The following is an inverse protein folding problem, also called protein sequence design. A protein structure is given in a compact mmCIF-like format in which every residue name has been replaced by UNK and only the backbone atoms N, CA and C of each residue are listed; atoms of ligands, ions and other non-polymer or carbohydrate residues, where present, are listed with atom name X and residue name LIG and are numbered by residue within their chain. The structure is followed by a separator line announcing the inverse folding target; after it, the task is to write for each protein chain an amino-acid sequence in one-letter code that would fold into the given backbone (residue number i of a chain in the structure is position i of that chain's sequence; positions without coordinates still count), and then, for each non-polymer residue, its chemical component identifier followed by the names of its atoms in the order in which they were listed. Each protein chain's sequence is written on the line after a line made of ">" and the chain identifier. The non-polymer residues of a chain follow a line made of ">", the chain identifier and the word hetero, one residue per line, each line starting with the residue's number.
data_IF_124661579287
#
_entry.id   IF_124661579287
#
_cell.length_a   1.000
_cell.length_b   1.000
_cell.length_c   1.000
_cell.angle_alpha   90.00
_cell.angle_beta   90.00
_cell.angle_gamma   90.00
#
_symmetry.space_group_name_H-M   'P 1'
#
loop_
_entity.id
_entity.type
_entity.pdbx_description
1 polymer ?
#
# COMPACT_ATOMS: atom_id res chain seq x y z
N UNK A 1 -27.28 -2.53 26.70
CA UNK A 1 -26.27 -1.63 26.39
C UNK A 1 -26.23 -1.47 24.93
N UNK A 2 -26.57 -2.21 23.79
CA UNK A 2 -26.38 -1.97 22.53
C UNK A 2 -27.61 -0.30 22.34
N UNK A 3 -28.95 -0.73 23.06
CA UNK A 3 -29.30 0.15 22.80
C UNK A 3 -29.14 1.63 23.31
N UNK A 4 -28.55 1.85 24.64
CA UNK A 4 -27.66 2.63 25.46
C UNK A 4 -26.86 3.38 24.27
N UNK A 5 -26.16 2.77 23.31
CA UNK A 5 -25.15 3.17 22.57
C UNK A 5 -26.03 4.02 21.90
N UNK A 6 -26.65 3.22 21.19
CA UNK A 6 -27.58 3.72 19.84
C UNK A 6 -28.29 5.06 20.22
N UNK A 7 -28.92 4.90 21.34
CA UNK A 7 -29.61 6.56 22.14
C UNK A 7 -28.20 7.75 22.21
N UNK A 8 -27.12 7.01 22.68
CA UNK A 8 -26.42 8.45 22.73
C UNK A 8 -25.86 8.58 21.41
N UNK A 9 -25.58 7.70 20.53
CA UNK A 9 -25.07 8.10 18.83
C UNK A 9 -26.43 9.23 18.54
N UNK A 10 -27.82 8.75 18.77
CA UNK A 10 -28.89 9.83 18.51
C UNK A 10 -28.76 11.07 18.87
N UNK A 11 -28.36 11.43 20.20
CA UNK A 11 -28.26 12.71 20.86
C UNK A 11 -27.09 12.87 20.50
N UNK A 12 -26.28 12.26 19.92
CA UNK A 12 -24.37 13.16 19.10
C UNK A 12 -25.05 13.67 17.58
N UNK A 13 -25.96 13.07 16.89
CA UNK A 13 -26.26 12.89 15.66
C UNK A 13 -24.98 12.04 14.86
N UNK A 14 -24.67 11.17 15.61
CA UNK A 14 -23.58 9.97 14.79
C UNK A 14 -24.94 8.80 14.08
N UNK A 15 -24.33 7.99 13.35
CA UNK A 15 -25.21 7.07 12.80
C UNK A 15 -24.46 6.19 13.29
N UNK A 16 -26.06 4.94 13.99
CA UNK A 16 -25.22 3.78 14.34
C UNK A 16 -25.74 2.50 13.59
N UNK A 17 -24.79 1.65 13.30
CA UNK A 17 -25.09 0.24 12.79
C UNK A 17 -24.86 -1.52 13.20
N UNK A 18 -26.20 -2.16 13.57
CA UNK A 18 -25.63 -3.42 13.74
C UNK A 18 -25.15 -4.34 12.13
N UNK A 19 -23.84 -5.11 12.55
CA UNK A 19 -23.64 -5.87 11.28
C UNK A 19 -24.54 -7.36 11.38
N UNK A 20 -24.79 -7.61 10.70
CA UNK A 20 -25.22 -9.24 10.52
C UNK A 20 -24.43 -10.17 10.45
N UNK A 21 -22.78 -10.22 10.60
CA UNK A 21 -22.20 -11.20 10.50
C UNK A 21 -21.27 -11.12 11.79
N UNK A 22 -21.69 -10.09 12.97
CA UNK A 22 -21.14 -10.13 14.10
C UNK A 22 -20.15 -9.97 14.66
N UNK A 23 -19.02 -9.12 13.53
CA UNK A 23 -17.58 -8.96 13.27
C UNK A 23 -17.48 -8.20 11.94
N UNK A 24 -16.94 -6.84 12.72
CA UNK A 24 -17.55 -6.40 14.10
C UNK A 24 -18.79 -6.18 14.13
N UNK A 25 -19.19 -6.24 15.90
CA UNK A 25 -20.28 -6.66 16.29
C UNK A 25 -21.65 -5.01 16.21
N UNK A 26 -21.03 -3.79 16.25
CA UNK A 26 -21.65 -3.21 15.84
C UNK A 26 -20.95 -2.01 15.09
N UNK A 27 -21.04 -0.38 14.12
CA UNK A 27 -20.31 0.71 13.67
C UNK A 27 -20.97 1.26 14.05
N UNK A 28 -20.18 2.86 14.72
CA UNK A 28 -20.28 4.09 14.48
C UNK A 28 -20.08 4.70 13.32
N UNK A 29 -20.30 5.56 12.36
CA UNK A 29 -20.50 6.05 11.31
C UNK A 29 -20.16 7.86 12.07
N UNK A 30 -19.32 8.22 12.05
CA UNK A 30 -19.15 9.88 11.98
C UNK A 30 -18.46 10.77 10.76
N UNK A 31 -19.29 11.93 9.91
CA UNK A 31 -18.75 12.29 8.53
C UNK A 31 -18.28 11.25 8.05
N UNK A 32 -19.19 10.58 7.88
CA UNK A 32 -18.90 9.44 6.70
C UNK A 32 -17.81 8.18 6.79
N UNK A 33 -17.18 8.56 8.18
CA UNK A 33 -16.41 8.14 8.82
C UNK A 33 -16.69 6.39 9.79
N UNK A 34 -16.90 5.62 8.82
CA UNK A 34 -17.11 3.52 9.73
C UNK A 34 -16.04 3.88 11.15
N UNK A 35 -16.52 3.41 12.19
CA UNK A 35 -15.54 3.43 13.06
C UNK A 35 -16.48 1.44 13.56
N UNK A 36 -15.88 0.33 13.30
CA UNK A 36 -15.86 -1.60 13.70
C UNK A 36 -15.74 -0.89 15.43
N UNK A 37 -16.59 -2.03 16.08
CA UNK A 37 -16.43 -2.18 17.26
C UNK A 37 -16.83 -3.89 17.99
N UNK A 38 -16.18 -4.55 18.32
CA UNK A 38 -16.24 -6.11 19.00
C UNK A 38 -16.92 -5.96 19.85
N UNK A 39 -18.01 -6.17 20.36
CA UNK A 39 -18.54 -6.54 21.51
C UNK A 39 -18.82 -8.23 21.89
N UNK A 40 -18.42 -8.18 23.05
CA UNK A 40 -18.37 -10.00 23.85
C UNK A 40 -18.49 -9.76 25.36
N UNK A 41 -18.35 -11.22 25.51
CA UNK A 41 -18.44 -11.35 27.40
C UNK A 41 -17.37 -12.10 27.19
N UNK A 42 -16.65 -11.22 28.60
CA UNK A 42 -15.21 -12.03 29.14
C UNK A 42 -15.36 -13.43 29.62
N UNK A 43 -14.29 -14.10 28.94
CA UNK A 43 -14.16 -15.61 29.83
C UNK A 43 -13.09 -15.46 31.02
N UNK A 44 -13.73 -16.08 32.06
CA UNK A 44 -13.33 -16.06 33.11
C UNK A 44 -12.25 -17.40 33.64
N UNK A 45 -11.26 -17.86 33.96
CA UNK A 45 -11.19 -19.39 33.92
C UNK A 45 -11.54 -19.18 35.65
N UNK A 46 -12.55 -20.54 35.98
CA UNK A 46 -12.62 -20.52 37.22
C UNK A 46 -12.78 -22.34 37.11
N UNK A 47 -12.54 -22.73 38.47
CA UNK A 47 -11.94 -24.26 39.01
C UNK A 47 -13.98 -24.53 38.98
N UNK A 48 -14.06 -25.50 37.97
CA UNK A 48 -15.55 -25.87 37.99
C UNK A 48 -15.72 -27.45 38.29
N UNK A 49 -16.38 -28.24 39.19
CA UNK A 49 -16.52 -29.38 39.68
C UNK A 49 -16.54 -30.25 38.24
N UNK A 50 -16.17 -31.25 38.54
CA UNK A 50 -16.45 -32.20 37.35
C UNK A 50 -17.72 -32.61 37.79
N UNK A 51 -18.66 -31.98 36.43
CA UNK A 51 -20.52 -32.68 36.87
C UNK A 51 -20.16 -33.69 36.96
N UNK A 52 -20.15 -34.87 36.32
CA UNK A 52 -19.96 -36.53 36.44
C UNK A 52 -19.52 -36.71 37.32
N UNK A 53 -18.44 -36.94 37.70
CA UNK A 53 -17.83 -37.16 39.12
C UNK A 53 -18.34 -36.51 40.61
N UNK A 54 -19.42 -35.45 40.40
CA UNK A 54 -20.13 -34.82 41.19
C UNK A 54 -21.38 -35.49 41.15
N UNK A 55 -21.98 -36.66 40.26
CA UNK A 55 -23.25 -36.90 40.29
C UNK A 55 -22.64 -38.08 41.00
N UNK A 56 -21.55 -38.73 40.23
CA UNK A 56 -20.92 -40.17 41.02
C UNK A 56 -20.64 -40.12 42.68
N UNK A 57 -20.48 -39.05 43.28
CA UNK A 57 -20.19 -38.38 44.23
C UNK A 57 -21.25 -39.40 45.34
N UNK A 58 -21.34 -40.09 46.14
CA UNK A 58 -22.02 -41.40 47.04
C UNK A 58 -22.31 -40.31 48.83
N UNK A 59 -21.19 -39.23 48.41
CA UNK A 59 -21.60 -38.37 49.76
C UNK A 59 -20.90 -37.17 49.55
N UNK A 60 -22.04 -35.56 50.19
CA UNK A 60 -21.23 -34.38 50.20
C UNK A 60 -19.75 -33.95 50.61
N UNK A 61 -19.60 -34.84 51.04
CA UNK A 61 -18.03 -34.34 51.93
C UNK A 61 -17.25 -35.37 51.08
N UNK A 62 -17.01 -36.00 49.79
CA UNK A 62 -16.21 -36.69 49.36
C UNK A 62 -15.65 -35.63 48.01
N UNK A 63 -14.44 -35.74 48.08
CA UNK A 63 -13.46 -34.57 47.15
C UNK A 63 -13.52 -35.11 45.78
N UNK A 64 -14.10 -34.10 44.85
CA UNK A 64 -14.22 -33.77 43.62
C UNK A 64 -13.41 -33.23 43.09
N UNK A 65 -12.62 -33.99 41.48
CA UNK A 65 -11.69 -32.98 41.29
C UNK A 65 -11.99 -31.88 40.39
N UNK A 66 -11.24 -30.73 40.72
CA UNK A 66 -11.61 -29.36 40.20
C UNK A 66 -10.87 -29.53 38.53
N UNK A 67 -11.78 -29.26 37.19
CA UNK A 67 -10.77 -28.54 36.00
C UNK A 67 -10.87 -27.41 35.70
N UNK A 68 -10.05 -26.42 35.95
CA UNK A 68 -9.80 -25.22 35.29
C UNK A 68 -10.83 -24.86 33.98
N UNK A 69 -11.77 -24.24 34.14
CA UNK A 69 -12.50 -24.26 32.53
C UNK A 69 -12.76 -22.61 32.04
N UNK A 70 -13.11 -22.34 31.27
CA UNK A 70 -13.52 -20.74 31.10
C UNK A 70 -14.61 -20.95 30.88
N UNK A 71 -15.51 -19.79 31.75
CA UNK A 71 -16.97 -20.01 32.33
C UNK A 71 -16.92 -18.29 31.60
N UNK A 72 -18.09 -18.17 31.15
CA UNK A 72 -18.75 -16.95 31.04
C UNK A 72 -18.33 -16.17 32.29
N UNK A 73 -18.10 -14.67 32.40
CA UNK A 73 -17.66 -14.45 33.31
C UNK A 73 -18.96 -13.32 34.13
N UNK A 74 -19.75 -12.82 32.88
CA UNK A 74 -20.87 -11.91 33.10
C UNK A 74 -20.13 -10.33 32.65
N UNK A 75 -19.33 -10.19 32.52
CA UNK A 75 -18.58 -8.93 31.91
C UNK A 75 -18.51 -8.71 30.84
N UNK A 76 -19.07 -7.30 30.08
CA UNK A 76 -19.29 -7.16 28.55
C UNK A 76 -17.72 -5.96 28.10
N UNK A 77 -16.94 -6.45 27.13
CA UNK A 77 -15.85 -6.12 27.03
C UNK A 77 -16.37 -5.56 25.14
N UNK A 78 -16.08 -4.01 24.98
CA UNK A 78 -15.72 -3.74 23.51
C UNK A 78 -14.68 -3.25 23.12
N UNK A 79 -14.33 -3.88 21.99
CA UNK A 79 -12.98 -3.86 21.39
C UNK A 79 -12.92 -3.32 20.15
N UNK A 80 -12.09 -2.42 19.77
CA UNK A 80 -11.64 -2.27 18.35
C UNK A 80 -10.03 -1.59 17.83
N UNK A 81 -9.69 -1.77 16.53
CA UNK A 81 -8.49 -1.74 15.91
C UNK A 81 -7.90 -3.10 15.79
N UNK A 82 -6.93 -2.48 15.50
CA UNK A 82 -6.07 -3.94 14.73
C UNK A 82 -5.81 -5.21 16.05
N UNK A 83 -5.98 -6.35 15.34
CA UNK A 83 -5.32 -7.68 16.29
C UNK A 83 -4.29 -6.86 16.92
N UNK A 84 -2.79 -6.74 16.77
CA UNK A 84 -2.11 -6.06 17.35
C UNK A 84 -1.76 -5.15 18.12
N UNK A 85 -2.94 -3.93 18.36
CA UNK A 85 -2.95 -2.88 19.19
C UNK A 85 -4.44 -3.21 19.00
N UNK A 86 -5.26 -3.54 19.95
CA UNK A 86 -6.41 -3.37 20.22
C UNK A 86 -6.95 -2.26 21.57
N UNK A 87 -7.96 -1.21 21.16
CA UNK A 87 -8.25 -0.39 22.11
C UNK A 87 -9.58 -1.28 22.46
N UNK A 88 -9.67 -1.54 23.92
CA UNK A 88 -10.74 -1.78 24.96
C UNK A 88 -11.33 -0.99 26.22
N UNK A 89 -12.71 -1.46 26.01
CA UNK A 89 -13.65 -1.04 27.09
C UNK A 89 -14.52 -2.05 27.42
N UNK A 90 -14.15 -2.41 28.88
CA UNK A 90 -14.65 -3.65 29.53
C UNK A 90 -15.56 -3.47 31.23
N UNK A 91 -16.19 -4.36 31.77
CA UNK A 91 -16.25 -4.14 33.08
C UNK A 91 -15.54 -5.01 33.90
N UNK A 92 -15.13 -3.88 34.76
CA UNK A 92 -14.11 -4.02 35.69
C UNK A 92 -15.29 -3.87 37.06
N UNK A 93 -14.09 -4.11 38.35
CA UNK A 93 -14.60 -4.10 39.89
C UNK A 93 -15.10 -2.76 40.04
N UNK A 94 -13.90 -1.71 39.48
CA UNK A 94 -14.71 -0.42 40.35
C UNK A 94 -15.46 1.06 39.01
N UNK A 95 -15.63 -0.03 38.10
CA UNK A 95 -16.10 0.98 37.06
C UNK A 95 -17.26 0.17 36.01
N UNK A 96 -18.64 0.56 35.44
CA UNK A 96 -19.38 -0.28 34.52
C UNK A 96 -18.49 0.08 32.97
N UNK A 97 -19.20 -0.69 32.07
CA UNK A 97 -18.75 -0.02 30.49
C UNK A 97 -19.26 1.14 29.86
N UNK A 98 -20.85 1.51 30.88
CA UNK A 98 -21.53 2.63 31.11
C UNK A 98 -20.70 4.22 31.04
N UNK A 99 -19.89 3.70 32.38
CA UNK A 99 -19.21 4.86 32.74
C UNK A 99 -18.09 5.23 31.95
N UNK A 100 -17.81 4.06 31.24
CA UNK A 100 -16.31 4.42 30.11
C UNK A 100 -16.88 4.69 28.30
N UNK A 101 -18.27 4.83 28.58
CA UNK A 101 -18.91 5.52 27.40
C UNK A 101 -18.50 6.58 26.62
N UNK A 102 -18.16 7.66 27.72
CA UNK A 102 -17.61 8.80 27.14
C UNK A 102 -16.08 8.65 26.67
N UNK A 103 -15.51 7.67 26.93
CA UNK A 103 -14.35 7.74 26.51
C UNK A 103 -13.90 6.81 25.19
N UNK A 104 -15.44 5.71 25.21
CA UNK A 104 -15.18 5.39 23.67
C UNK A 104 -15.77 6.49 22.61
N UNK A 105 -16.79 7.13 23.02
CA UNK A 105 -17.04 8.50 22.15
C UNK A 105 -15.88 9.22 21.65
N UNK A 106 -15.48 9.94 22.77
CA UNK A 106 -13.60 10.62 22.53
C UNK A 106 -12.79 9.98 21.38
N UNK A 107 -13.16 8.51 21.56
CA UNK A 107 -12.09 8.04 20.38
C UNK A 107 -12.83 7.81 19.46
N UNK A 108 -14.12 8.09 19.00
CA UNK A 108 -14.37 7.78 17.99
C UNK A 108 -14.16 8.89 17.14
N UNK A 109 -14.83 10.18 17.91
CA UNK A 109 -14.11 11.36 17.46
C UNK A 109 -12.52 11.97 17.09
N UNK A 110 -11.63 11.57 17.61
CA UNK A 110 -9.96 11.18 17.98
C UNK A 110 -10.04 10.78 16.33
N UNK A 111 -10.33 9.44 16.28
CA UNK A 111 -10.24 8.85 15.31
C UNK A 111 -10.99 9.08 13.97
N UNK A 112 -11.61 9.88 14.03
CA UNK A 112 -12.05 9.98 12.60
C UNK A 112 -11.42 11.75 12.34
N UNK A 113 -11.34 12.66 13.35
CA UNK A 113 -10.19 13.57 12.85
C UNK A 113 -8.87 13.11 12.06
N UNK A 114 -8.07 11.82 12.98
CA UNK A 114 -6.88 11.34 12.19
C UNK A 114 -7.28 10.91 11.03
N UNK A 115 -8.20 10.17 10.51
CA UNK A 115 -8.74 9.85 9.81
C UNK A 115 -8.97 10.83 8.22
N UNK A 116 -9.06 11.89 8.67
CA UNK A 116 -9.38 12.93 7.65
C UNK A 116 -8.16 13.57 7.54
N UNK A 117 -7.67 13.56 8.79
CA UNK A 117 -6.13 14.10 8.21
C UNK A 117 -5.31 13.18 7.41
N UNK A 118 -5.13 11.89 7.71
CA UNK A 118 -4.33 10.88 6.85
C UNK A 118 -5.12 11.39 5.25
N UNK A 119 -6.26 11.21 5.03
CA UNK A 119 -6.47 11.51 3.84
C UNK A 119 -6.11 12.80 3.01
N UNK A 120 -6.64 13.87 3.59
CA UNK A 120 -5.99 14.97 3.26
C UNK A 120 -4.47 15.39 3.53
N UNK A 121 -3.47 14.60 3.62
CA UNK A 121 -2.07 14.58 4.04
C UNK A 121 -1.90 13.61 2.88
N UNK A 122 -2.41 12.25 2.42
CA UNK A 122 -2.50 11.88 1.53
C UNK A 122 -2.62 12.33 0.05
N UNK A 123 -3.66 12.72 -0.09
CA UNK A 123 -4.13 13.46 -1.28
C UNK A 123 -3.30 14.40 -1.63
N UNK A 124 -2.59 15.38 -0.28
CA UNK A 124 -1.36 16.31 -0.79
C UNK A 124 -0.07 15.75 -1.58
N UNK A 125 0.21 14.66 -0.89
CA UNK A 125 1.62 13.87 -1.06
C UNK A 125 1.59 13.27 -2.38
N UNK A 126 0.34 12.96 -2.97
CA UNK A 126 -0.45 12.73 -4.13
C UNK A 126 0.03 13.65 -5.05
N UNK A 127 -0.40 15.02 -4.92
CA UNK A 127 -0.47 15.68 -5.83
C UNK A 127 1.03 16.37 -5.90
N UNK A 128 1.96 16.46 -4.93
CA UNK A 128 3.38 17.15 -4.65
C UNK A 128 4.11 16.24 -5.91
N UNK A 129 4.03 14.57 -5.83
CA UNK A 129 4.23 13.46 -6.36
C UNK A 129 3.90 13.70 -7.58
N UNK A 130 2.80 13.82 -7.78
CA UNK A 130 2.90 13.66 -9.94
C UNK A 130 3.08 14.92 -10.26
N UNK A 131 3.22 16.45 -9.44
CA UNK A 131 3.81 17.63 -9.95
C UNK A 131 5.65 17.62 -10.29
N UNK A 132 6.03 16.88 -9.20
CA UNK A 132 7.43 16.76 -9.14
C UNK A 132 7.76 15.35 -10.17
N UNK A 133 6.94 14.44 -10.50
CA UNK A 133 7.33 13.83 -11.77
C UNK A 133 6.86 14.53 -12.95
N UNK A 134 6.15 15.19 -13.12
CA UNK A 134 5.45 16.31 -14.41
C UNK A 134 6.90 16.81 -14.75
N UNK A 135 7.46 17.61 -13.64
CA UNK A 135 8.45 17.99 -13.73
C UNK A 135 9.93 17.58 -14.07
N UNK A 136 10.02 16.62 -13.50
CA UNK A 136 11.41 15.68 -13.85
C UNK A 136 11.57 15.00 -15.14
N UNK A 137 9.89 15.00 -15.78
CA UNK A 137 9.36 14.28 -16.91
C UNK A 137 9.82 15.29 -18.22
N UNK A 138 9.53 17.17 -18.00
CA UNK A 138 9.66 17.80 -18.79
C UNK A 138 11.20 18.09 -18.81
N UNK A 139 11.77 18.06 -17.76
CA UNK A 139 13.56 18.30 -17.44
C UNK A 139 13.89 17.11 -18.27
N UNK A 140 13.56 16.40 -18.41
CA UNK A 140 14.53 14.89 -19.34
C UNK A 140 13.78 15.04 -20.48
N UNK A 141 12.90 15.66 -21.03
CA UNK A 141 12.86 16.00 -22.30
C UNK A 141 13.52 16.92 -22.88
N UNK A 142 13.34 18.03 -22.44
CA UNK A 142 14.38 19.04 -22.55
C UNK A 142 15.78 18.95 -22.28
N UNK A 143 16.40 17.85 -21.84
CA UNK A 143 17.83 17.33 -21.52
C UNK A 143 17.77 16.25 -23.01
N UNK A 144 17.12 15.71 -23.51
CA UNK A 144 17.22 14.74 -24.59
C UNK A 144 16.89 16.03 -25.95
N UNK A 145 16.13 16.62 -26.35
CA UNK A 145 16.23 17.65 -27.07
C UNK A 145 17.69 18.09 -27.44
N UNK A 146 17.77 18.67 -26.14
CA UNK A 146 19.72 19.19 -25.83
C UNK A 146 20.71 18.30 -26.52
N UNK A 147 20.69 17.10 -26.17
CA UNK A 147 21.62 16.27 -26.39
C UNK A 147 21.51 15.72 -27.77
N UNK A 148 20.09 15.61 -28.37
CA UNK A 148 20.01 14.99 -29.56
C UNK A 148 20.91 16.28 -30.68
N UNK A 149 19.94 17.29 -30.29
CA UNK A 149 20.90 18.53 -31.15
C UNK A 149 22.14 18.67 -31.36
N UNK A 150 22.71 18.40 -30.09
CA UNK A 150 24.21 18.61 -30.00
C UNK A 150 24.96 17.40 -30.91
N UNK A 151 24.52 16.56 -30.91
CA UNK A 151 24.91 15.20 -31.38
C UNK A 151 24.70 15.47 -33.06
N UNK A 152 23.88 15.89 -33.35
CA UNK A 152 23.37 16.57 -35.10
C UNK A 152 24.26 17.56 -35.56
N UNK A 153 24.88 18.37 -34.71
CA UNK A 153 25.61 19.54 -35.01
C UNK A 153 27.25 18.65 -35.06
N UNK A 154 27.32 17.59 -33.86
CA UNK A 154 28.54 17.07 -34.42
C UNK A 154 28.83 16.14 -35.37
N UNK A 155 27.54 15.35 -35.80
CA UNK A 155 27.34 14.76 -37.12
C UNK A 155 27.58 15.70 -38.50
N UNK A 156 27.00 16.82 -38.04
CA UNK A 156 27.57 18.14 -39.39
C UNK A 156 28.54 18.35 -39.82
N UNK A 157 29.54 18.40 -38.40
CA UNK A 157 31.09 19.00 -38.41
C UNK A 157 31.79 17.86 -38.92
N UNK A 158 31.53 16.88 -38.44
CA UNK A 158 32.17 15.64 -39.02
C UNK A 158 31.72 14.99 -40.63
N UNK A 159 30.88 15.50 -40.99
CA UNK A 159 30.55 15.52 -42.24
C UNK A 159 31.57 16.73 -43.24
N UNK A 160 31.17 17.82 -42.78
CA UNK A 160 31.67 19.07 -43.23
C UNK A 160 33.38 18.94 -43.34
N UNK A 161 34.30 18.20 -42.54
CA UNK A 161 35.18 18.13 -42.25
C UNK A 161 35.37 16.81 -43.68
N UNK A 162 35.27 15.67 -43.71
CA UNK A 162 35.16 14.47 -44.56
C UNK A 162 35.23 15.20 -45.83
N UNK A 163 34.25 16.30 -46.42
CA UNK A 163 33.71 17.21 -47.34
C UNK A 163 34.97 17.53 -47.88
N UNK A 164 35.60 18.85 -47.33
CA UNK A 164 36.38 19.32 -47.33
C UNK A 164 37.65 18.75 -47.58
N UNK A 165 38.04 17.73 -46.76
CA UNK A 165 39.13 16.71 -47.03
C UNK A 165 39.44 16.37 -48.68
N UNK A 166 37.87 15.65 -48.86
CA UNK A 166 37.65 15.04 -50.49
C UNK A 166 38.05 16.25 -51.65
N UNK A 167 37.58 17.70 -50.79
CA UNK A 167 37.68 18.59 -52.06
C UNK A 167 39.28 18.78 -52.02
N UNK A 168 40.29 18.83 -51.10
CA UNK A 168 41.18 19.40 -51.32
C UNK A 168 42.44 18.46 -51.72
N UNK A 169 41.89 16.86 -51.79
CA UNK A 169 42.66 15.50 -52.17
C UNK A 169 41.98 15.44 -54.12
N UNK A 170 40.90 16.17 -54.18
CA UNK A 170 40.37 16.59 -56.03
C UNK A 170 41.30 17.41 -57.02
N UNK A 171 41.59 18.90 -56.04
CA UNK A 171 42.35 19.88 -56.35
C UNK A 171 43.93 19.33 -56.55
N UNK A 172 44.58 18.04 -56.16
CA UNK A 172 45.93 18.16 -56.04
C UNK A 172 45.94 16.64 -56.87
N UNK A 173 44.50 15.98 -57.74
CA UNK A 173 44.77 15.36 -58.71
C UNK A 173 44.00 15.78 -60.22
N UNK A 174 44.24 16.90 -60.64
CA UNK A 174 44.49 17.08 -61.97
C UNK A 174 45.60 16.07 -62.71
N UNK A 175 46.11 15.23 -62.79
CA UNK A 175 46.89 14.05 -63.67
C UNK A 175 46.10 13.53 -64.36
N UNK A 176 46.24 14.00 -65.79
CA UNK A 176 45.84 13.61 -66.89
C UNK A 176 45.62 12.06 -67.34
N UNK A 177 44.60 11.57 -67.91
CA UNK A 177 44.74 10.03 -68.08
C UNK A 177 45.47 10.16 -69.82
N UNK A 178 46.58 8.60 -69.87
CA UNK A 178 47.21 8.29 -70.81
C UNK A 178 46.95 7.16 -70.91
N UNK A 179 47.08 6.09 -72.24
CA UNK A 179 46.60 5.00 -71.73
C UNK A 179 47.43 3.42 -72.34
N UNK A 180 46.20 2.49 -72.17
CA UNK A 180 46.95 1.37 -72.61
C UNK A 180 47.62 0.17 -71.44
N UNK A 181 47.00 -0.54 -70.65
CA UNK A 181 47.04 -2.11 -71.40
C UNK A 181 46.03 -2.32 -70.82
N UNK A 182 45.40 -3.33 -71.31
CA UNK A 182 44.18 -4.76 -70.95
C UNK A 182 45.33 -5.71 -70.70
N UNK A 183 44.92 -7.00 -70.42
CA UNK A 183 43.97 -7.24 -69.30
C UNK A 183 44.52 -8.75 -68.69
N UNK A 184 43.46 -9.12 -67.20
CA UNK A 184 44.02 -10.04 -66.77
C UNK A 184 42.74 -10.55 -65.80
N UNK A 185 42.08 -11.35 -66.63
CA UNK A 185 40.81 -12.61 -65.40
C UNK A 185 41.68 -12.76 -64.09
N UNK A 186 40.86 -12.75 -62.79
CA UNK A 186 40.22 -14.09 -62.13
C UNK A 186 39.00 -13.50 -61.35
N UNK A 187 38.42 -13.90 -61.47
CA UNK A 187 37.18 -14.60 -60.21
C UNK A 187 36.33 -13.95 -59.34
N UNK A 188 35.23 -13.62 -59.46
CA UNK A 188 34.25 -13.50 -58.29
C UNK A 188 34.06 -15.06 -56.77
N UNK A 189 34.23 -14.95 -55.77
CA UNK A 189 32.67 -14.95 -55.21
C UNK A 189 32.38 -13.56 -54.10
N UNK A 190 31.29 -13.27 -54.05
CA UNK A 190 30.00 -13.72 -53.44
C UNK A 190 30.25 -13.68 -51.65
N UNK A 191 28.98 -13.58 -51.01
CA UNK A 191 28.97 -13.63 -49.37
C UNK A 191 29.86 -12.78 -48.77
N UNK A 192 28.67 -12.37 -47.90
CA UNK A 192 27.14 -12.18 -47.11
C UNK A 192 26.88 -11.60 -45.92
N UNK A 193 25.79 -11.17 -46.15
CA UNK A 193 24.77 -11.04 -44.47
C UNK A 193 25.35 -11.26 -43.60
N UNK A 194 25.55 -10.39 -42.61
CA UNK A 194 24.70 -10.06 -40.81
C UNK A 194 24.89 -8.89 -40.57
N UNK A 195 24.22 -8.46 -39.49
CA UNK A 195 22.61 -9.20 -38.60
C UNK A 195 22.57 -8.17 -37.58
N UNK A 196 21.18 -8.02 -37.76
CA UNK A 196 20.36 -7.36 -36.33
C UNK A 196 21.21 -7.27 -35.13
N UNK A 197 20.82 -6.19 -34.48
CA UNK A 197 19.99 -6.55 -33.06
C UNK A 197 20.53 -7.60 -31.93
N UNK A 198 20.89 -7.41 -31.07
CA UNK A 198 20.09 -7.74 -29.31
C UNK A 198 20.75 -6.54 -28.67
N UNK A 199 19.91 -6.54 -28.17
CA UNK A 199 20.13 -5.87 -26.79
C UNK A 199 18.82 -6.68 -25.50
N UNK A 200 19.12 -7.34 -24.80
CA UNK A 200 18.10 -7.75 -23.42
C UNK A 200 18.69 -6.71 -22.36
N UNK A 201 17.23 -6.36 -21.88
CA UNK A 201 16.89 -6.10 -20.08
C UNK A 201 17.80 -6.74 -19.66
#
# INVERSE_FOLDING_TARGET
>A
MLQAIADECGRRGYEFSLRPNNNPTFQISVEGIATGFSMFEEYENRPVMNEDELKEAKYDWQRVRSTVQKVRSGKLVIRTGSRHSPVSWADRKRWSLADRLPGLFAYVEQSTVETIEQCTRKEREHIERRQAWEQALERARQLHVTDLNRRRLDDQLAASRRAGTSAATQTGSTAWPMPWTMPSRRSRPINGRRGRDQRPI
#
